data_IF_349013580631
#
_entry.id   IF_349013580631
#
_cell.length_a   1.000
_cell.length_b   1.000
_cell.length_c   1.000
_cell.angle_alpha   90.00
_cell.angle_beta   90.00
_cell.angle_gamma   90.00
#
_symmetry.space_group_name_H-M   'P 1'
#
loop_
_entity.id
_entity.type
_entity.pdbx_description
1 polymer ?
#
# COMPACT_ATOMS: atom_id res chain seq x y z
N UNK A 1 39.34 -4.66 -14.41
CA UNK A 1 37.98 -5.48 -14.69
C UNK A 1 37.16 -4.29 -14.95
N UNK A 2 36.28 -4.22 -16.55
CA UNK A 2 35.20 -3.65 -16.09
C UNK A 2 34.09 -3.75 -15.30
N UNK A 3 33.53 -3.30 -14.51
CA UNK A 3 32.54 -3.18 -13.58
C UNK A 3 31.47 -3.62 -14.34
N UNK A 4 30.77 -4.31 -13.33
CA UNK A 4 29.14 -5.10 -13.75
C UNK A 4 28.11 -4.14 -13.25
N UNK A 5 27.01 -4.05 -13.70
CA UNK A 5 25.75 -3.21 -13.56
C UNK A 5 25.38 -3.70 -12.36
N UNK A 6 25.68 -4.29 -11.73
CA UNK A 6 25.00 -4.57 -10.06
C UNK A 6 25.95 -3.78 -8.74
N UNK A 7 27.26 -4.05 -9.78
CA UNK A 7 28.23 -3.19 -8.89
C UNK A 7 28.59 -1.57 -9.14
N UNK A 8 27.90 -0.69 -9.84
CA UNK A 8 27.48 0.20 -10.15
C UNK A 8 26.10 0.60 -10.31
N UNK A 9 25.23 0.02 -9.31
CA UNK A 9 24.07 0.27 -9.10
C UNK A 9 23.25 1.21 -8.49
N UNK A 10 22.32 2.68 -9.14
CA UNK A 10 22.05 3.63 -8.44
C UNK A 10 21.08 3.57 -7.57
N UNK A 11 20.53 2.46 -7.53
CA UNK A 11 19.33 2.28 -6.17
C UNK A 11 19.83 1.97 -4.98
N UNK A 12 18.90 1.82 -3.87
CA UNK A 12 19.64 1.60 -2.62
C UNK A 12 19.72 -0.33 -2.47
N UNK A 13 19.46 -1.10 -3.43
CA UNK A 13 19.42 -2.27 -3.51
C UNK A 13 21.12 -2.95 -3.32
N UNK A 14 20.55 -4.62 -2.49
CA UNK A 14 21.86 -5.18 -1.48
C UNK A 14 21.92 -6.02 -2.95
N UNK A 15 23.15 -6.45 -3.64
CA UNK A 15 23.23 -7.83 -4.42
C UNK A 15 24.55 -8.72 -3.61
N UNK A 16 23.83 -9.85 -3.86
CA UNK A 16 24.57 -11.59 -3.25
C UNK A 16 24.99 -11.76 -4.57
N UNK A 17 25.89 -13.22 -3.89
CA UNK A 17 26.11 -14.41 -4.76
C UNK A 17 26.39 -13.55 -6.85
N UNK A 18 27.35 -12.92 -6.75
CA UNK A 18 27.65 -11.84 -8.28
C UNK A 18 26.33 -11.37 -8.86
N UNK A 19 25.26 -10.99 -7.98
CA UNK A 19 24.37 -10.10 -8.25
C UNK A 19 23.02 -11.42 -9.14
N UNK A 20 23.33 -12.49 -8.40
CA UNK A 20 22.63 -13.59 -8.63
C UNK A 20 21.14 -13.26 -7.58
N UNK A 21 21.18 -12.83 -6.51
CA UNK A 21 19.88 -12.46 -5.23
C UNK A 21 20.63 -11.23 -4.71
N UNK A 22 19.09 -10.37 -5.10
CA UNK A 22 18.60 -9.17 -5.47
C UNK A 22 17.33 -8.68 -4.16
N UNK A 23 18.44 -7.89 -3.21
CA UNK A 23 17.30 -7.26 -1.71
C UNK A 23 17.48 -5.95 -1.44
N UNK A 24 16.15 -5.47 -1.04
CA UNK A 24 16.10 -3.97 -0.78
C UNK A 24 17.21 -3.73 0.24
N UNK A 25 17.03 -2.40 0.70
CA UNK A 25 18.09 -1.99 2.04
C UNK A 25 17.69 -2.68 3.40
N UNK A 26 16.50 -3.00 3.31
CA UNK A 26 16.32 -3.74 4.53
C UNK A 26 16.03 -4.73 4.73
N UNK A 27 17.30 -5.23 4.32
CA UNK A 27 17.60 -6.99 4.08
C UNK A 27 17.81 -7.62 5.20
N UNK A 28 18.72 -6.70 6.61
CA UNK A 28 18.61 -7.07 7.79
C UNK A 28 17.59 -7.77 8.63
N UNK A 29 16.54 -7.00 8.66
CA UNK A 29 15.41 -7.66 9.06
C UNK A 29 14.57 -8.92 8.40
N UNK A 30 15.19 -9.29 7.57
CA UNK A 30 14.99 -10.90 7.31
C UNK A 30 15.17 -11.93 8.36
N UNK A 31 16.26 -11.70 9.09
CA UNK A 31 16.39 -12.41 10.60
C UNK A 31 15.62 -12.25 11.36
N UNK A 32 15.12 -10.89 11.78
CA UNK A 32 13.56 -10.62 12.27
C UNK A 32 12.60 -11.73 12.08
N UNK A 33 12.24 -11.59 10.47
CA UNK A 33 11.18 -12.48 10.34
C UNK A 33 10.99 -14.20 10.04
N UNK A 34 12.89 -14.54 9.99
CA UNK A 34 13.67 -15.78 9.88
C UNK A 34 12.90 -16.33 11.52
N UNK A 35 13.41 -15.78 12.61
CA UNK A 35 13.48 -15.96 14.18
C UNK A 35 11.61 -16.04 14.16
N UNK A 36 11.01 -15.10 14.03
CA UNK A 36 9.72 -15.63 14.02
C UNK A 36 9.22 -16.20 13.58
N UNK A 37 9.60 -17.31 12.76
CA UNK A 37 9.12 -17.96 12.01
C UNK A 37 9.48 -19.64 12.93
N UNK A 38 10.78 -19.86 12.47
CA UNK A 38 11.82 -21.15 13.12
C UNK A 38 11.70 -20.82 14.85
N UNK A 39 11.73 -19.54 15.56
CA UNK A 39 11.84 -20.30 17.19
C UNK A 39 10.22 -20.77 17.58
N UNK A 40 9.19 -20.12 17.36
CA UNK A 40 7.95 -20.86 17.62
C UNK A 40 7.99 -22.34 16.98
N UNK A 41 8.58 -22.46 15.76
CA UNK A 41 8.34 -24.13 15.68
C UNK A 41 9.43 -24.92 16.34
N UNK A 42 10.44 -24.32 16.32
CA UNK A 42 11.70 -25.33 17.39
C UNK A 42 10.97 -25.45 18.51
N UNK A 43 9.89 -24.49 19.31
CA UNK A 43 9.22 -24.94 20.52
C UNK A 43 8.38 -25.94 20.20
N UNK A 44 7.42 -25.98 19.12
CA UNK A 44 6.31 -26.38 18.66
C UNK A 44 6.91 -28.03 18.67
N UNK A 45 8.40 -28.44 17.67
CA UNK A 45 8.62 -29.36 17.82
C UNK A 45 10.02 -29.80 18.82
N UNK A 46 10.36 -29.49 19.88
CA UNK A 46 10.54 -30.16 21.25
C UNK A 46 9.27 -30.09 22.36
N UNK A 47 8.58 -29.18 22.35
CA UNK A 47 7.37 -29.79 23.03
C UNK A 47 6.13 -30.32 22.60
N UNK A 48 6.08 -30.12 21.82
CA UNK A 48 4.82 -30.89 21.18
C UNK A 48 4.85 -32.01 20.31
N UNK A 49 5.26 -31.67 19.57
CA UNK A 49 5.68 -32.96 18.56
C UNK A 49 6.31 -33.90 18.86
N UNK A 50 7.47 -33.49 19.70
CA UNK A 50 8.52 -34.70 20.61
C UNK A 50 6.96 -35.43 21.30
N UNK A 51 6.64 -35.12 22.08
CA UNK A 51 5.32 -36.07 22.78
C UNK A 51 4.46 -36.68 21.99
N UNK A 52 4.03 -35.98 20.98
CA UNK A 52 3.25 -36.45 19.94
C UNK A 52 3.85 -37.49 19.62
N UNK A 53 5.31 -38.02 19.46
CA UNK A 53 6.51 -39.04 18.42
C UNK A 53 5.98 -40.20 19.52
N UNK A 54 6.45 -40.05 20.88
CA UNK A 54 5.70 -41.33 21.72
C UNK A 54 4.29 -41.59 21.59
N UNK A 55 3.76 -40.98 21.40
CA UNK A 55 2.11 -41.55 21.64
C UNK A 55 1.77 -42.19 20.64
N UNK A 56 1.96 -41.72 19.37
CA UNK A 56 1.58 -42.35 18.56
C UNK A 56 2.64 -43.46 17.49
N UNK A 57 3.76 -44.31 18.21
CA UNK A 57 4.79 -44.87 18.06
C UNK A 57 4.10 -46.51 16.92
N UNK A 58 2.67 -46.40 17.27
CA UNK A 58 2.03 -47.76 16.51
C UNK A 58 2.12 -47.33 15.26
N UNK A 59 2.14 -46.48 14.09
CA UNK A 59 1.79 -45.88 13.12
C UNK A 59 2.91 -45.15 12.33
N UNK A 60 3.74 -45.04 13.06
CA UNK A 60 4.76 -43.61 12.39
C UNK A 60 4.48 -42.33 12.17
N UNK A 61 3.28 -42.07 12.51
CA UNK A 61 2.12 -40.89 12.63
C UNK A 61 2.78 -39.80 13.30
N UNK A 62 3.70 -40.19 14.30
CA UNK A 62 4.30 -39.07 15.13
C UNK A 62 5.69 -38.73 14.60
N UNK A 63 6.19 -39.21 13.75
CA UNK A 63 7.16 -38.72 13.04
C UNK A 63 6.98 -38.23 11.66
N UNK A 64 5.59 -38.45 10.75
CA UNK A 64 4.93 -37.68 9.81
C UNK A 64 4.37 -36.15 10.07
N UNK A 65 4.42 -36.08 11.83
CA UNK A 65 3.84 -34.52 11.97
C UNK A 65 5.28 -33.78 11.84
N UNK A 66 5.91 -34.23 12.27
CA UNK A 66 7.34 -33.55 12.79
C UNK A 66 8.07 -33.70 11.21
N UNK A 67 8.04 -34.40 10.37
CA UNK A 67 8.31 -33.97 8.94
C UNK A 67 7.55 -33.13 8.26
N UNK A 68 6.43 -33.22 8.34
CA UNK A 68 5.33 -31.74 7.73
C UNK A 68 5.94 -30.57 8.42
N UNK A 69 6.39 -30.64 9.60
CA UNK A 69 6.49 -29.43 10.32
C UNK A 69 7.62 -28.87 9.46
N UNK A 70 8.76 -29.80 9.42
CA UNK A 70 10.40 -29.13 8.89
C UNK A 70 9.48 -29.11 7.76
N UNK A 71 9.29 -29.82 6.95
CA UNK A 71 9.11 -29.64 5.08
C UNK A 71 8.19 -28.01 5.24
N UNK A 72 7.09 -28.15 5.55
CA UNK A 72 6.45 -26.94 5.56
C UNK A 72 6.86 -25.33 5.86
N UNK A 73 7.90 -25.72 7.44
CA UNK A 73 8.70 -24.52 7.17
C UNK A 73 9.85 -24.49 6.42
N UNK A 74 10.34 -25.34 6.04
CA UNK A 74 11.62 -25.30 4.91
C UNK A 74 10.53 -24.40 3.36
N UNK A 75 9.72 -24.72 3.28
CA UNK A 75 8.72 -24.34 2.31
C UNK A 75 8.59 -22.76 2.69
N UNK A 76 7.83 -22.29 3.78
CA UNK A 76 7.44 -21.30 4.05
C UNK A 76 9.02 -20.34 3.89
N UNK A 77 9.95 -20.48 4.47
CA UNK A 77 11.17 -20.06 4.51
C UNK A 77 11.92 -19.89 2.70
N UNK A 78 11.78 -20.58 2.49
CA UNK A 78 12.08 -20.59 0.61
C UNK A 78 11.41 -19.82 -0.26
N UNK A 79 10.11 -19.50 0.27
CA UNK A 79 9.11 -18.32 -0.41
C UNK A 79 9.30 -17.06 0.05
N UNK A 80 9.61 -16.77 1.40
CA UNK A 80 10.60 -15.87 2.10
C UNK A 80 11.53 -15.39 1.37
N UNK A 81 12.95 -16.26 1.26
CA UNK A 81 13.87 -16.10 0.65
C UNK A 81 13.73 -15.71 -1.20
N UNK A 82 12.63 -16.31 -1.39
CA UNK A 82 11.83 -16.34 -3.30
C UNK A 82 11.60 -14.91 -2.96
N UNK A 83 10.74 -14.14 -2.22
CA UNK A 83 10.10 -13.13 -2.06
C UNK A 83 11.15 -11.61 -2.25
N UNK A 84 12.05 -12.17 -1.34
CA UNK A 84 13.25 -10.78 -1.02
C UNK A 84 14.31 -11.03 -1.63
N UNK A 85 14.94 -11.51 -2.00
CA UNK A 85 15.96 -11.93 -3.15
C UNK A 85 15.92 -11.76 -4.03
N UNK A 86 14.87 -11.31 -4.91
CA UNK A 86 14.66 -11.08 -6.57
C UNK A 86 14.28 -9.72 -6.87
N UNK A 87 14.96 -9.61 -7.90
CA UNK A 87 14.33 -8.13 -8.35
C UNK A 87 12.62 -8.20 -8.78
N UNK A 88 11.84 -7.00 -7.78
CA UNK A 88 10.62 -6.94 -7.94
C UNK A 88 9.55 -6.69 -8.93
N UNK A 89 10.45 -6.48 -10.02
CA UNK A 89 10.63 -5.86 -11.33
C UNK A 89 10.69 -4.18 -11.44
N UNK A 90 11.85 -3.97 -10.86
CA UNK A 90 12.91 -2.57 -11.02
C UNK A 90 12.57 -1.99 -13.08
N UNK A 91 12.05 -1.06 -13.49
CA UNK A 91 12.40 -0.03 -14.36
C UNK A 91 13.86 0.09 -14.49
N UNK A 92 14.25 -0.28 -15.47
CA UNK A 92 15.82 0.30 -15.50
C UNK A 92 15.52 2.17 -16.03
N UNK A 93 16.51 2.65 -15.31
CA UNK A 93 16.84 4.23 -15.19
C UNK A 93 16.97 4.63 -16.51
N UNK A 94 16.72 5.62 -17.16
CA UNK A 94 17.14 6.12 -18.68
C UNK A 94 18.08 7.22 -18.83
N UNK A 95 18.99 7.17 -19.23
CA UNK A 95 20.44 7.70 -19.02
C UNK A 95 20.02 9.78 -19.60
N UNK A 96 19.26 10.24 -20.14
CA UNK A 96 18.52 11.47 -20.82
C UNK A 96 16.99 11.38 -20.58
N UNK A 97 16.45 12.57 -20.19
CA UNK A 97 14.78 12.46 -20.22
C UNK A 97 14.34 11.86 -21.41
N UNK A 98 13.00 11.54 -21.78
CA UNK A 98 12.23 10.95 -23.22
C UNK A 98 12.17 12.37 -23.50
N UNK A 99 13.04 12.17 -24.83
CA UNK A 99 13.11 13.27 -25.90
C UNK A 99 11.67 13.85 -26.49
N UNK A 100 10.91 12.40 -26.88
CA UNK A 100 9.76 12.98 -27.40
C UNK A 100 8.61 14.18 -26.89
N UNK A 101 8.52 14.80 -25.51
CA UNK A 101 7.63 15.68 -25.24
C UNK A 101 8.73 16.91 -25.07
N UNK A 102 9.72 17.25 -25.71
CA UNK A 102 10.03 18.97 -25.85
C UNK A 102 9.49 19.41 -26.69
N UNK A 103 8.02 20.46 -26.22
CA UNK A 103 7.22 20.84 -26.17
C UNK A 103 7.39 22.53 -26.24
N UNK A 104 7.98 22.86 -27.30
CA UNK A 104 8.38 24.23 -27.51
C UNK A 104 7.54 24.98 -27.65
N UNK A 105 6.86 25.71 -26.29
CA UNK A 105 6.23 26.66 -26.03
C UNK A 105 6.27 27.74 -26.51
N UNK A 106 6.13 28.45 -27.72
CA UNK A 106 6.63 29.42 -28.55
C UNK A 106 5.73 31.10 -28.08
N UNK A 107 4.85 30.72 -27.26
CA UNK A 107 3.91 32.06 -26.33
C UNK A 107 5.17 32.42 -25.25
N UNK A 108 6.19 31.79 -25.11
CA UNK A 108 6.92 31.98 -23.68
C UNK A 108 8.42 33.15 -23.94
N UNK A 109 8.36 32.78 -25.24
CA UNK A 109 9.47 33.43 -26.34
C UNK A 109 9.19 35.18 -26.88
N UNK A 110 7.79 35.56 -26.16
CA UNK A 110 7.45 37.02 -26.59
C UNK A 110 7.98 38.13 -25.58
N UNK A 111 7.47 37.81 -24.31
CA UNK A 111 8.01 38.81 -23.28
C UNK A 111 9.27 39.14 -22.66
N UNK A 112 10.23 38.04 -23.12
CA UNK A 112 11.35 38.75 -22.75
C UNK A 112 12.77 38.83 -23.60
N UNK A 113 13.02 39.68 -24.48
CA UNK A 113 14.38 40.45 -24.85
C UNK A 113 15.35 39.66 -24.24
N UNK A 114 15.69 38.76 -23.77
CA UNK A 114 16.91 37.78 -23.19
C UNK A 114 17.34 36.88 -24.10
N UNK A 115 18.32 36.16 -24.26
CA UNK A 115 18.63 34.99 -24.57
C UNK A 115 17.16 33.71 -24.33
N UNK A 116 16.72 33.10 -25.46
CA UNK A 116 15.87 31.73 -24.95
C UNK A 116 16.57 31.08 -23.94
N UNK A 117 16.25 30.69 -22.66
CA UNK A 117 16.94 29.51 -22.04
C UNK A 117 15.60 28.47 -21.95
N UNK A 118 15.72 27.55 -22.75
CA UNK A 118 14.61 26.55 -22.99
C UNK A 118 14.27 26.08 -21.29
N UNK A 119 13.33 26.53 -20.74
CA UNK A 119 13.04 25.89 -19.37
C UNK A 119 12.57 24.61 -19.87
N UNK A 120 12.78 22.88 -19.90
CA UNK A 120 12.42 21.89 -20.60
C UNK A 120 11.51 21.78 -18.86
N UNK A 121 10.00 22.23 -19.38
CA UNK A 121 9.20 21.80 -18.23
C UNK A 121 8.63 20.14 -18.94
N UNK A 122 8.71 19.38 -18.00
CA UNK A 122 7.88 18.29 -18.66
C UNK A 122 6.70 17.85 -17.72
N UNK A 123 5.92 17.33 -19.13
CA UNK A 123 4.30 17.85 -18.61
C UNK A 123 4.80 16.65 -17.03
N UNK A 124 4.01 16.93 -15.82
CA UNK A 124 4.50 16.01 -14.59
C UNK A 124 3.28 14.70 -14.90
N UNK A 125 2.41 14.74 -15.94
CA UNK A 125 1.55 13.95 -15.69
C UNK A 125 1.38 13.26 -18.13
N UNK A 126 1.37 12.33 -18.22
CA UNK A 126 0.77 11.58 -19.47
C UNK A 126 0.22 11.01 -19.52
N UNK A 127 -0.84 11.20 -20.55
CA UNK A 127 -1.95 9.88 -20.66
C UNK A 127 -1.48 8.78 -21.37
N UNK A 128 -1.80 7.54 -20.95
CA UNK A 128 -1.37 6.70 -21.72
C UNK A 128 -3.13 5.43 -21.75
N UNK A 129 -3.12 5.03 -23.33
CA UNK A 129 -4.31 3.80 -23.04
C UNK A 129 -4.09 2.86 -22.71
N UNK A 130 -5.26 2.00 -21.65
CA UNK A 130 -5.19 0.88 -21.05
C UNK A 130 -6.54 0.63 -21.25
N UNK A 131 -6.24 -0.82 -21.78
CA UNK A 131 -7.84 -1.60 -22.37
C UNK A 131 -8.97 -0.68 -22.73
N UNK A 132 -8.34 0.28 -23.85
CA UNK A 132 -9.59 1.10 -24.21
C UNK A 132 -9.68 2.11 -23.98
N UNK A 133 -9.39 2.45 -22.13
CA UNK A 133 -8.91 4.22 -21.00
C UNK A 133 -7.87 4.23 -20.90
N UNK A 134 -8.45 5.76 -21.01
CA UNK A 134 -7.17 6.94 -20.87
C UNK A 134 -6.71 6.48 -19.28
N UNK A 135 -5.10 6.36 -18.99
CA UNK A 135 -4.72 6.33 -17.63
C UNK A 135 -3.57 7.48 -18.10
N UNK A 136 -3.59 8.79 -16.75
CA UNK A 136 -2.63 9.46 -16.16
C UNK A 136 -1.69 8.98 -15.61
N UNK A 137 -0.33 8.93 -16.06
CA UNK A 137 0.72 8.50 -15.32
C UNK A 137 1.67 9.58 -15.11
N UNK A 138 2.16 9.49 -13.98
CA UNK A 138 3.57 10.58 -13.50
C UNK A 138 4.66 10.45 -13.96
N UNK A 139 5.44 11.33 -14.29
CA UNK A 139 6.77 11.36 -14.26
C UNK A 139 7.68 11.24 -13.30
N UNK A 140 8.68 10.57 -13.65
CA UNK A 140 10.08 9.95 -12.27
C UNK A 140 11.34 11.35 -12.37
N UNK A 141 11.55 12.14 -11.85
CA UNK A 141 12.75 12.80 -12.22
C UNK A 141 14.01 11.94 -11.41
N UNK A 142 13.87 11.18 -10.29
CA UNK A 142 14.97 10.06 -10.07
C UNK A 142 15.32 9.04 -10.90
N UNK A 143 14.61 8.80 -12.04
CA UNK A 143 14.71 7.66 -12.82
C UNK A 143 14.68 8.14 -13.90
N UNK A 144 14.58 9.33 -14.73
CA UNK A 144 14.31 10.06 -15.66
C UNK A 144 13.56 9.32 -16.78
N UNK A 145 12.41 8.83 -16.02
CA UNK A 145 11.14 8.47 -17.16
C UNK A 145 9.77 8.19 -16.82
N UNK A 146 8.80 8.64 -17.32
CA UNK A 146 7.56 8.66 -17.51
C UNK A 146 6.97 7.01 -16.55
N UNK A 147 6.43 6.55 -15.85
CA UNK A 147 5.96 5.71 -14.90
C UNK A 147 5.18 4.99 -15.96
N UNK A 148 5.36 3.89 -16.31
CA UNK A 148 4.43 2.59 -17.05
C UNK A 148 3.21 2.91 -16.08
N UNK A 149 1.83 2.27 -16.80
CA UNK A 149 1.05 2.29 -15.74
C UNK A 149 1.47 0.86 -14.65
N UNK A 150 0.41 0.95 -13.20
CA UNK A 150 0.90 0.51 -12.12
C UNK A 150 2.70 0.71 -11.77
N UNK A 151 2.92 1.27 -11.94
CA UNK A 151 4.51 1.55 -11.91
C UNK A 151 4.59 2.56 -10.60
N UNK A 152 5.28 2.42 -9.80
CA UNK A 152 5.49 3.49 -8.67
C UNK A 152 6.66 3.47 -8.34
N UNK A 153 7.19 4.84 -7.81
CA UNK A 153 8.84 4.83 -7.48
C UNK A 153 9.01 4.92 -5.82
N UNK A 154 9.88 4.07 -5.39
CA UNK A 154 10.18 3.60 -3.85
C UNK A 154 10.57 4.50 -3.09
N UNK A 155 10.97 5.49 -2.72
CA UNK A 155 12.45 5.81 -2.07
C UNK A 155 13.08 5.67 -1.44
N UNK A 156 12.49 4.59 -0.18
CA UNK A 156 13.04 3.76 0.43
C UNK A 156 13.81 2.70 -1.00
N UNK A 157 13.79 2.25 -1.65
CA UNK A 157 14.68 1.22 -2.55
C UNK A 157 15.46 2.17 -3.53
N UNK A 158 15.32 3.64 -3.68
CA UNK A 158 15.29 4.41 -4.34
C UNK A 158 15.45 3.70 -6.27
N UNK A 159 14.16 3.32 -6.63
CA UNK A 159 13.76 3.04 -8.15
C UNK A 159 12.09 2.39 -8.22
N UNK A 160 12.37 2.89 -9.35
CA UNK A 160 10.48 2.22 -10.27
C UNK A 160 10.66 0.99 -10.38
N UNK A 161 8.84 0.79 -10.12
CA UNK A 161 8.87 -0.74 -9.59
C UNK A 161 7.72 -1.32 -10.56
N UNK A 162 7.65 -1.67 -11.66
CA UNK A 162 6.43 -2.46 -12.25
C UNK A 162 5.23 -3.11 -11.01
N UNK A 163 4.02 -2.98 -11.40
CA UNK A 163 3.10 -3.04 -10.72
C UNK A 163 3.18 -3.25 -9.29
N UNK A 164 3.60 -2.31 -8.67
CA UNK A 164 4.03 -1.62 -7.32
C UNK A 164 3.17 -2.19 -6.30
N UNK A 165 3.16 -2.58 -5.45
CA UNK A 165 2.24 -3.29 -4.54
C UNK A 165 2.32 -2.52 -3.07
N UNK A 166 3.71 -2.67 -2.78
CA UNK A 166 4.35 -1.94 -1.28
C UNK A 166 5.40 -2.05 -1.06
N UNK A 167 6.63 -1.40 -0.22
CA UNK A 167 7.71 -1.66 0.35
C UNK A 167 7.14 -2.39 1.60
N UNK A 168 7.98 -3.83 1.75
CA UNK A 168 7.50 -4.55 2.96
C UNK A 168 8.73 -4.38 3.43
N UNK A 169 8.85 -3.86 4.97
CA UNK A 169 10.08 -4.17 5.95
C UNK A 169 10.40 -5.39 6.17
N UNK A 170 9.42 -6.50 6.36
CA UNK A 170 9.44 -7.68 6.95
C UNK A 170 9.96 -8.84 6.12
N UNK A 171 9.76 -8.20 4.77
CA UNK A 171 10.76 -9.16 3.38
C UNK A 171 12.09 -8.34 3.12
N UNK A 172 12.49 -6.86 3.90
CA UNK A 172 13.20 -6.26 3.59
C UNK A 172 13.16 -5.50 1.87
N UNK A 173 12.27 -5.26 1.14
CA UNK A 173 12.24 -5.71 0.03
C UNK A 173 10.65 -4.74 -0.83
N UNK A 174 10.92 -4.12 -2.40
CA UNK A 174 9.57 -4.09 -2.37
C UNK A 174 8.68 -5.35 -3.34
N UNK A 175 7.45 -5.45 -2.98
CA UNK A 175 6.93 -6.04 -3.45
C UNK A 175 6.19 -5.62 -4.60
N UNK A 176 6.32 -6.56 -5.86
CA UNK A 176 5.80 -6.01 -7.39
C UNK A 176 6.01 -6.92 -8.26
N UNK A 177 5.75 -6.59 -9.55
CA UNK A 177 5.01 -7.88 -10.79
C UNK A 177 6.18 -8.98 -10.72
N UNK A 178 7.17 -9.24 -10.53
CA UNK A 178 8.00 -10.16 -10.49
C UNK A 178 8.34 -11.59 -9.15
N UNK A 179 8.14 -10.74 -7.65
CA UNK A 179 7.64 -11.58 -6.58
C UNK A 179 6.51 -11.43 -5.96
N UNK A 180 5.52 -11.03 -6.55
CA UNK A 180 4.00 -10.70 -5.73
C UNK A 180 3.15 -12.11 -5.55
N UNK A 181 3.80 -13.15 -6.31
CA UNK A 181 3.25 -14.58 -6.08
C UNK A 181 3.91 -15.48 -5.08
N UNK A 182 5.43 -14.92 -5.13
CA UNK A 182 5.81 -15.77 -3.83
C UNK A 182 5.36 -15.02 -2.56
N UNK A 183 5.16 -13.59 -2.52
CA UNK A 183 5.11 -12.75 -1.50
C UNK A 183 3.42 -13.69 -0.68
N UNK A 184 2.46 -13.55 -2.09
CA UNK A 184 1.05 -14.03 -1.28
C UNK A 184 1.01 -15.50 -1.13
N UNK A 185 2.00 -16.50 -1.70
CA UNK A 185 2.56 -18.14 -1.03
C UNK A 185 3.16 -17.84 0.28
N UNK A 186 4.16 -17.31 0.85
CA UNK A 186 4.45 -17.17 1.60
C UNK A 186 3.48 -16.52 2.94
N UNK A 187 2.95 -15.48 3.02
CA UNK A 187 1.58 -14.97 3.62
C UNK A 187 0.73 -16.13 4.07
N UNK A 188 0.56 -16.41 3.00
CA UNK A 188 -1.02 -17.82 2.48
C UNK A 188 -0.34 -19.24 3.18
N UNK A 189 1.08 -19.10 3.16
CA UNK A 189 1.61 -20.81 3.77
C UNK A 189 1.96 -20.31 5.22
N UNK A 190 2.70 -19.44 5.47
CA UNK A 190 2.36 -18.81 7.04
C UNK A 190 1.42 -18.49 7.70
N UNK A 191 0.15 -18.44 7.27
CA UNK A 191 -0.70 -18.41 7.91
C UNK A 191 -1.23 -20.12 8.04
N UNK A 192 -1.26 -20.88 7.13
CA UNK A 192 -1.64 -22.26 7.00
C UNK A 192 -0.59 -23.08 8.49
N UNK A 193 0.67 -22.72 8.20
CA UNK A 193 1.58 -23.14 9.27
C UNK A 193 1.37 -22.70 10.88
N UNK A 194 1.02 -21.31 10.63
CA UNK A 194 0.29 -20.73 12.14
C UNK A 194 -0.97 -21.62 12.57
N UNK A 195 -1.71 -22.31 11.35
CA UNK A 195 -3.17 -22.91 11.75
C UNK A 195 -2.85 -24.18 12.38
N UNK A 196 -1.90 -24.75 11.77
CA UNK A 196 -1.34 -25.90 12.03
C UNK A 196 -0.52 -26.36 13.26
N UNK A 197 0.49 -25.43 13.31
CA UNK A 197 0.83 -25.45 15.04
C UNK A 197 -0.35 -25.21 15.92
N UNK A 198 -1.44 -24.22 15.87
CA UNK A 198 -2.56 -23.93 17.08
C UNK A 198 -2.96 -25.07 16.80
N UNK A 199 -3.47 -25.82 15.70
CA UNK A 199 -4.45 -27.53 15.87
C UNK A 199 -4.09 -28.14 16.69
N UNK A 200 -2.63 -28.72 16.12
CA UNK A 200 -1.67 -29.64 16.81
C UNK A 200 -1.18 -29.29 17.82
N UNK A 201 -1.08 -28.16 19.26
CA UNK A 201 -0.88 -27.49 20.07
C UNK A 201 -2.41 -28.26 21.07
N UNK A 202 -3.38 -27.67 20.17
CA UNK A 202 -4.66 -27.63 20.80
C UNK A 202 -5.16 -28.74 20.79
N UNK A 203 -4.64 -30.11 20.02
CA UNK A 203 -4.93 -31.67 19.80
C UNK A 203 -3.91 -32.26 21.03
N UNK A 204 -2.61 -31.61 21.24
CA UNK A 204 -1.82 -32.20 22.40
C UNK A 204 -2.70 -31.67 23.89
N UNK A 205 -3.01 -30.95 24.01
CA UNK A 205 -3.93 -30.24 25.11
C UNK A 205 -5.19 -31.34 25.64
N UNK A 206 -5.65 -31.65 24.60
CA UNK A 206 -6.86 -32.64 24.73
C UNK A 206 -6.48 -33.65 24.92
N UNK A 207 -5.28 -34.07 24.14
CA UNK A 207 -4.57 -35.25 24.36
C UNK A 207 -4.28 -35.92 26.60
N UNK A 208 -3.85 -34.60 27.16
CA UNK A 208 -3.38 -34.71 28.36
C UNK A 208 -4.39 -34.66 29.32
N UNK A 209 -6.23 -34.02 28.85
CA UNK A 209 -7.39 -33.94 29.08
C UNK A 209 -8.10 -35.17 29.39
N UNK A 210 -7.39 -36.15 28.48
CA UNK A 210 -8.39 -37.31 27.95
C UNK A 210 -7.91 -38.45 28.98
N UNK A 211 -6.60 -38.59 29.42
CA UNK A 211 -5.56 -39.53 30.10
C UNK A 211 -5.48 -38.86 31.52
N UNK A 212 -4.76 -38.04 31.87
CA UNK A 212 -4.62 -37.65 33.26
C UNK A 212 -5.17 -36.25 33.65
N UNK A 213 -5.80 -35.38 33.39
CA UNK A 213 -6.41 -34.27 33.51
C UNK A 213 -7.62 -33.43 33.42
N UNK A 214 -8.27 -34.14 34.27
CA UNK A 214 -9.76 -33.95 33.48
C UNK A 214 -10.60 -32.71 33.61
N UNK A 215 -9.27 -31.56 33.98
CA UNK A 215 -9.98 -30.29 33.73
C UNK A 215 -9.21 -29.54 32.58
N UNK A 216 -9.43 -28.63 31.49
CA UNK A 216 -8.43 -27.91 30.30
C UNK A 216 -7.34 -27.08 31.65
N UNK A 217 -7.69 -26.41 32.45
CA UNK A 217 -6.92 -25.68 33.52
C UNK A 217 -5.72 -26.25 33.87
N UNK A 218 -5.73 -28.16 34.04
CA UNK A 218 -4.91 -28.38 34.72
C UNK A 218 -4.06 -29.19 33.43
N UNK A 219 -4.56 -29.37 32.66
CA UNK A 219 -4.27 -30.10 31.39
C UNK A 219 -3.29 -28.54 30.61
N UNK A 220 -3.63 -27.44 30.90
CA UNK A 220 -2.48 -26.14 30.17
C UNK A 220 -1.74 -25.92 31.62
N UNK A 221 -1.91 -26.46 32.62
CA UNK A 221 -0.44 -25.83 33.56
C UNK A 221 0.66 -27.23 33.72
N UNK A 222 -0.17 -28.18 33.06
CA UNK A 222 1.43 -29.33 32.52
C UNK A 222 1.45 -29.11 30.87
N UNK A 223 1.14 -27.85 29.96
CA UNK A 223 1.94 -27.61 29.21
C UNK A 223 1.95 -26.76 28.98
N UNK A 224 2.76 -25.28 29.32
CA UNK A 224 2.73 -24.33 29.30
C UNK A 224 3.56 -24.07 27.78
N UNK A 225 4.65 -24.35 27.18
CA UNK A 225 4.67 -24.62 25.93
C UNK A 225 3.49 -24.35 24.85
N UNK A 226 2.64 -25.30 24.96
CA UNK A 226 1.57 -25.82 23.97
C UNK A 226 0.20 -24.43 24.46
N UNK A 227 0.35 -23.80 25.37
CA UNK A 227 -0.51 -22.29 26.12
C UNK A 227 -0.03 -21.21 25.37
N UNK A 228 1.67 -21.08 25.06
CA UNK A 228 2.21 -20.14 24.42
C UNK A 228 2.33 -19.92 23.27
N UNK A 229 2.69 -21.18 22.86
CA UNK A 229 2.34 -21.55 21.03
C UNK A 229 1.17 -20.97 20.48
N UNK A 230 -0.26 -21.70 21.49
CA UNK A 230 -1.83 -21.71 21.37
C UNK A 230 -1.80 -19.66 21.23
N UNK A 231 -1.29 -18.71 21.98
CA UNK A 231 -1.31 -17.51 22.49
C UNK A 231 -0.75 -16.81 21.28
N UNK A 232 0.59 -17.58 21.19
CA UNK A 232 0.96 -16.64 20.09
C UNK A 232 0.69 -16.88 18.38
N UNK A 233 0.56 -18.08 18.79
CA UNK A 233 -0.67 -18.24 16.71
C UNK A 233 -2.06 -17.62 16.88
N UNK A 234 -2.57 -17.51 17.89
CA UNK A 234 -3.86 -16.93 17.72
C UNK A 234 -3.44 -15.04 17.53
N UNK A 235 -2.54 -14.70 17.95
CA UNK A 235 -2.56 -13.27 17.76
C UNK A 235 -1.58 -13.11 16.34
N UNK A 236 -1.00 -14.17 16.21
CA UNK A 236 -0.41 -14.10 14.45
C UNK A 236 -1.62 -14.15 13.30
N UNK A 237 -2.58 -15.11 13.84
CA UNK A 237 -3.29 -15.49 12.60
C UNK A 237 -4.44 -13.76 12.56
N UNK A 238 -4.29 -13.27 13.01
CA UNK A 238 -5.34 -11.55 13.51
C UNK A 238 -4.59 -10.78 11.73
N UNK A 239 -3.14 -10.85 12.53
CA UNK A 239 -2.19 -10.25 11.57
C UNK A 239 -1.77 -10.76 10.04
N UNK A 240 -1.09 -12.05 10.02
CA UNK A 240 -0.83 -12.89 9.00
C UNK A 240 -2.17 -13.23 7.83
N UNK A 241 -3.38 -13.69 9.05
CA UNK A 241 -4.30 -13.86 8.32
C UNK A 241 -5.18 -12.98 7.39
N UNK A 242 -5.09 -11.73 8.89
CA UNK A 242 -6.05 -10.63 8.23
C UNK A 242 -5.14 -10.02 6.75
N UNK A 243 -3.75 -10.48 6.47
CA UNK A 243 -2.83 -10.04 5.54
C UNK A 243 -3.61 -11.14 4.33
N UNK A 244 -3.68 -12.31 4.61
CA UNK A 244 -3.79 -13.32 3.54
C UNK A 244 -5.37 -12.98 3.08
N UNK A 245 -6.06 -12.87 3.69
CA UNK A 245 -7.26 -12.45 3.35
C UNK A 245 -7.77 -10.89 2.57
N UNK A 246 -6.48 -10.41 3.05
CA UNK A 246 -7.12 -8.67 2.30
C UNK A 246 -5.94 -8.53 0.92
N UNK A 247 -4.70 -9.36 0.72
CA UNK A 247 -4.58 -9.96 -0.40
C UNK A 247 -4.98 -10.86 -1.43
N UNK A 248 -6.36 -11.90 -0.70
CA UNK A 248 -7.39 -12.96 -1.49
C UNK A 248 -8.09 -11.45 -2.29
N UNK A 249 -8.76 -10.54 -1.23
CA UNK A 249 -9.50 -9.87 -1.95
C UNK A 249 -8.64 -8.97 -2.99
N UNK A 250 -7.94 -8.70 -2.80
CA UNK A 250 -6.56 -7.80 -4.01
C UNK A 250 -6.76 -8.33 -5.65
N UNK A 251 -6.39 -10.08 -5.32
CA UNK A 251 -6.21 -10.86 -6.19
C UNK A 251 -7.45 -11.07 -6.97
N UNK A 252 -8.41 -10.95 -5.81
CA UNK A 252 -9.73 -11.32 -6.61
C UNK A 252 -10.39 -10.21 -7.14
N UNK A 253 -10.06 -9.02 -7.16
CA UNK A 253 -10.49 -7.78 -8.18
C UNK A 253 -9.48 -7.29 -8.63
N UNK A 254 -7.85 -8.03 -8.96
CA UNK A 254 -6.52 -7.29 -9.58
C UNK A 254 -6.53 -5.83 -9.24
N UNK A 255 -6.15 -5.74 -8.00
CA UNK A 255 -5.74 -4.09 -7.62
C UNK A 255 -4.58 -4.66 -7.28
N UNK A 256 -3.20 -3.71 -6.47
CA UNK A 256 -2.60 -3.75 -6.18
C UNK A 256 -3.01 -3.03 -4.67
N UNK A 257 -2.43 -2.87 -3.58
CA UNK A 257 -2.09 -2.49 -2.62
C UNK A 257 -2.43 -0.76 -2.31
N UNK A 258 -0.93 -0.31 -3.13
CA UNK A 258 -0.43 0.95 -3.29
C UNK A 258 -2.79 1.27 -4.43
N UNK A 259 -3.24 0.79 -5.45
CA UNK A 259 -3.97 1.18 -6.12
C UNK A 259 -5.09 0.86 -5.63
N UNK A 260 -5.67 0.11 -4.67
CA UNK A 260 -6.76 -0.03 -3.67
C UNK A 260 -6.90 1.72 -2.85
N UNK A 261 -5.56 1.77 -2.36
CA UNK A 261 -5.73 3.00 -1.14
C UNK A 261 -5.86 4.01 -2.02
N UNK A 262 -5.18 4.32 -3.41
CA UNK A 262 -5.08 5.72 -3.90
C UNK A 262 -6.54 5.44 -5.02
N UNK A 263 -6.50 4.54 -4.96
CA UNK A 263 -7.93 4.63 -6.18
C UNK A 263 -9.32 4.57 -5.59
N UNK A 264 -9.59 4.38 -4.23
CA UNK A 264 -10.75 4.82 -3.30
C UNK A 264 -10.32 5.98 -3.18
N UNK A 265 -9.39 6.57 -3.06
CA UNK A 265 -9.23 8.58 -2.73
C UNK A 265 -9.26 8.72 -3.62
N UNK A 266 -9.37 8.50 -4.91
CA UNK A 266 -9.66 9.21 -6.41
C UNK A 266 -10.80 9.00 -7.05
N UNK A 267 -11.38 8.24 -6.20
CA UNK A 267 -12.81 7.39 -6.75
C UNK A 267 -12.51 6.32 -8.34
N UNK A 268 -11.38 6.55 -8.96
CA UNK A 268 -10.82 5.46 -10.26
C UNK A 268 -11.64 4.06 -10.68
N UNK A 269 -12.54 4.12 -11.73
CA UNK A 269 -12.78 2.90 -12.32
C UNK A 269 -11.50 1.74 -12.50
N UNK A 270 -11.94 0.69 -11.98
CA UNK A 270 -10.61 -0.55 -12.35
C UNK A 270 -10.84 -0.72 -13.42
N UNK A 271 -9.58 -0.69 -13.79
CA UNK A 271 -9.53 -1.22 -15.66
C UNK A 271 -8.53 -2.49 -15.63
N UNK A 272 -8.19 -3.24 -14.72
CA UNK A 272 -7.03 -4.03 -15.00
C UNK A 272 -8.27 -5.19 -14.89
N UNK A 273 -9.64 -5.25 -13.47
CA UNK A 273 -10.31 -6.11 -12.89
C UNK A 273 -10.98 -7.22 -14.95
N UNK A 274 -10.65 -8.71 -14.92
CA UNK A 274 -10.81 -9.48 -15.36
C UNK A 274 -11.89 -10.11 -15.45
N UNK A 275 -12.66 -10.25 -13.59
CA UNK A 275 -13.08 -11.15 -13.65
C UNK A 275 -12.69 -12.20 -12.61
N UNK A 276 -13.04 -12.77 -11.40
CA UNK A 276 -12.16 -12.93 -10.25
C UNK A 276 -11.15 -14.44 -10.84
N UNK A 277 -11.98 -15.13 -11.48
CA UNK A 277 -11.28 -16.71 -11.24
C UNK A 277 -10.65 -16.04 -12.61
N UNK A 278 -10.11 -15.28 -13.62
CA UNK A 278 -9.09 -14.85 -14.32
C UNK A 278 -7.89 -14.05 -14.33
N UNK A 279 -8.35 -12.84 -12.82
CA UNK A 279 -7.71 -12.46 -11.87
C UNK A 279 -6.20 -13.09 -10.89
N UNK A 280 -7.49 -14.63 -10.51
CA UNK A 280 -6.23 -15.64 -9.97
C UNK A 280 -5.74 -16.16 -10.31
N UNK A 281 -6.06 -16.85 -12.16
CA UNK A 281 -5.21 -17.69 -13.16
C UNK A 281 -3.92 -16.14 -13.46
N UNK A 282 -4.38 -14.97 -13.90
CA UNK A 282 -2.84 -14.03 -13.88
C UNK A 282 -2.00 -14.51 -12.91
N UNK A 283 -2.40 -14.38 -11.57
CA UNK A 283 -1.51 -14.52 -10.41
C UNK A 283 -1.03 -15.85 -10.32
N UNK A 284 -1.54 -16.93 -10.42
CA UNK A 284 -0.92 -18.39 -10.25
C UNK A 284 -0.21 -19.09 -11.59
N UNK A 285 -0.89 -18.98 -12.36
CA UNK A 285 -0.78 -19.18 -13.33
C UNK A 285 -0.10 -18.87 -14.49
N UNK A 286 -0.01 -17.97 -14.56
CA UNK A 286 0.66 -16.86 -15.54
C UNK A 286 2.68 -17.19 -15.04
N UNK A 287 2.86 -16.87 -16.33
CA UNK A 287 4.93 -16.97 -16.98
C UNK A 287 5.38 -15.83 -15.70
N UNK A 288 6.30 -15.77 -15.03
CA UNK A 288 6.95 -14.40 -14.67
C UNK A 288 7.82 -14.18 -15.64
N UNK A 289 7.20 -12.52 -15.98
CA UNK A 289 8.48 -11.54 -16.68
C UNK A 289 9.99 -11.72 -16.18
N UNK A 290 10.66 -12.11 -17.43
CA UNK A 290 12.24 -11.40 -17.40
C UNK A 290 12.01 -10.04 -16.98
N UNK A 291 13.41 -10.23 -15.82
CA UNK A 291 13.92 -8.85 -15.87
C UNK A 291 13.91 -7.92 -16.87
N UNK A 292 13.50 -6.09 -16.44
CA UNK A 292 14.34 -5.36 -17.67
C UNK A 292 15.82 -5.05 -17.21
N UNK A 293 16.48 -5.57 -15.90
CA UNK A 293 17.77 -5.10 -15.80
C UNK A 293 18.68 -6.32 -15.53
N UNK A 294 19.66 -6.17 -16.86
CA UNK A 294 20.87 -7.60 -16.93
C UNK A 294 21.97 -6.94 -16.02
N UNK A 295 21.41 -7.24 -14.60
CA UNK A 295 22.46 -6.64 -13.40
C UNK A 295 23.96 -7.55 -13.40
N UNK A 296 23.93 -8.43 -14.42
CA UNK A 296 25.33 -9.16 -14.63
C UNK A 296 25.94 -8.87 -15.31
N UNK A 297 25.50 -8.34 -16.26
CA UNK A 297 25.98 -7.32 -17.93
C UNK A 297 27.10 -6.20 -17.12
N UNK A 298 27.72 -6.54 -18.06
CA UNK A 298 29.06 -5.23 -18.11
C UNK A 298 28.71 -4.00 -18.55
N UNK A 299 29.04 -2.77 -17.02
CA UNK A 299 28.72 -1.40 -17.71
C UNK A 299 29.52 -0.86 -19.13
N UNK A 300 28.29 -0.99 -20.05
CA UNK A 300 28.80 -0.38 -21.63
C UNK A 300 28.80 1.25 -20.97
N UNK A 301 30.66 1.50 -20.97
CA UNK A 301 30.85 3.24 -21.40
C UNK A 301 30.24 3.43 -22.48
N UNK A 302 29.46 4.47 -21.95
CA UNK A 302 29.07 5.30 -23.51
C UNK A 302 30.36 6.03 -23.75
N UNK A 303 31.13 5.83 -25.02
CA UNK A 303 31.80 6.57 -25.60
C UNK A 303 31.52 8.31 -25.42
N UNK A 304 32.41 9.22 -25.06
CA UNK A 304 32.23 10.83 -25.35
C UNK A 304 31.32 10.86 -26.10
N UNK A 305 30.41 11.50 -26.81
CA UNK A 305 30.02 12.24 -28.08
C UNK A 305 30.93 13.11 -28.41
N UNK A 306 31.04 12.73 -29.79
CA UNK A 306 32.19 13.25 -30.21
C UNK A 306 32.55 14.75 -30.53
N UNK A 307 33.66 15.21 -29.81
CA UNK A 307 34.08 16.19 -29.21
C UNK A 307 33.86 17.68 -30.09
N UNK A 308 32.94 18.52 -29.35
CA UNK A 308 32.92 19.78 -29.79
C UNK A 308 33.97 20.43 -29.05
N UNK A 309 34.56 21.26 -29.71
CA UNK A 309 35.74 22.09 -28.97
C UNK A 309 35.53 23.03 -27.20
N UNK A 310 36.44 22.42 -26.69
CA UNK A 310 36.21 23.56 -25.12
C UNK A 310 36.66 24.55 -25.63
N UNK A 311 36.03 25.65 -25.71
CA UNK A 311 36.22 27.10 -25.13
C UNK A 311 36.23 27.03 -23.59
N UNK A 312 37.39 27.79 -22.76
CA UNK A 312 36.94 28.07 -21.68
C UNK A 312 36.07 29.42 -21.57
N UNK A 313 35.57 29.01 -20.75
CA UNK A 313 34.93 30.09 -19.55
C UNK A 313 35.15 30.40 -18.60
N UNK A 314 35.45 31.42 -18.07
CA UNK A 314 35.60 31.52 -16.39
C UNK A 314 34.42 31.23 -15.58
N UNK A 315 34.70 30.41 -14.50
CA UNK A 315 33.18 30.15 -13.85
C UNK A 315 33.46 31.07 -12.23
N UNK A 316 32.66 32.43 -11.93
CA UNK A 316 32.57 33.20 -11.09
C UNK A 316 31.44 33.45 -10.62
N UNK A 317 31.04 32.46 -10.16
CA UNK A 317 29.55 33.26 -9.55
C UNK A 317 29.66 31.92 -8.26
N UNK A 318 29.63 31.67 -6.89
CA UNK A 318 29.67 31.33 -5.62
C UNK A 318 27.97 31.68 -5.33
N UNK A 319 27.28 30.49 -5.32
CA UNK A 319 26.00 30.36 -4.85
C UNK A 319 25.56 29.35 -3.71
N UNK A 320 25.07 29.83 -3.06
CA UNK A 320 24.35 28.63 -1.79
C UNK A 320 23.94 26.99 -1.91
N UNK A 321 24.27 26.03 -0.93
CA UNK A 321 23.37 25.20 -1.29
C UNK A 321 22.15 24.63 -1.54
N UNK A 322 21.32 24.74 -2.57
CA UNK A 322 19.81 24.91 -2.19
C UNK A 322 19.44 23.52 -1.57
N UNK A 323 18.44 23.53 -0.77
CA UNK A 323 18.00 23.06 0.35
C UNK A 323 17.31 21.47 -0.35
N UNK A 324 17.59 20.32 0.67
CA UNK A 324 16.51 19.42 0.24
C UNK A 324 15.79 19.39 0.46
N UNK A 325 13.74 18.86 -0.80
CA UNK A 325 12.75 18.61 -0.28
C UNK A 325 12.31 17.28 0.51
N UNK A 326 11.87 17.26 1.89
CA UNK A 326 11.23 16.13 2.58
C UNK A 326 9.97 15.76 2.65
N UNK A 327 9.64 15.33 0.88
CA UNK A 327 8.21 14.57 0.52
C UNK A 327 8.45 13.16 0.69
N UNK A 328 8.01 12.79 1.75
CA UNK A 328 6.77 11.37 1.76
C UNK A 328 6.86 10.78 3.16
N UNK A 329 6.30 11.61 4.05
CA UNK A 329 5.64 11.50 5.20
C UNK A 329 4.23 11.57 5.33
N UNK A 330 4.10 11.29 4.23
CA UNK A 330 1.65 11.54 4.44
C UNK A 330 1.23 10.43 5.08
N UNK A 331 1.92 9.58 4.89
CA UNK A 331 1.37 7.89 5.65
C UNK A 331 1.16 8.15 6.98
N UNK A 332 1.42 9.38 7.56
CA UNK A 332 0.81 9.18 9.06
C UNK A 332 -0.04 9.91 9.36
N UNK A 333 -0.20 11.71 8.41
CA UNK A 333 -0.79 12.65 8.94
C UNK A 333 -2.25 12.46 8.34
N UNK A 334 -2.08 11.68 7.40
CA UNK A 334 -3.30 11.06 6.36
C UNK A 334 -4.71 10.02 7.55
N UNK A 335 -3.71 9.30 8.01
CA UNK A 335 -4.46 8.33 9.01
C UNK A 335 -5.35 8.93 10.09
N UNK A 336 -4.73 10.00 10.48
CA UNK A 336 -5.11 10.99 11.43
C UNK A 336 -6.29 11.94 10.68
N UNK A 337 -5.99 12.51 9.40
CA UNK A 337 -7.38 13.11 8.82
C UNK A 337 -8.74 12.06 8.54
N UNK A 338 -8.35 11.00 8.49
CA UNK A 338 -9.35 10.04 7.78
C UNK A 338 -10.26 9.68 9.36
N UNK A 339 -9.31 9.60 10.46
CA UNK A 339 -10.17 9.17 11.60
C UNK A 339 -10.45 10.22 12.41
N UNK A 340 -10.43 11.52 11.97
CA UNK A 340 -10.87 13.10 12.13
C UNK A 340 -11.95 13.27 11.49
N UNK A 341 -12.34 12.72 10.06
CA UNK A 341 -13.99 13.18 9.06
C UNK A 341 -14.52 11.75 9.06
N UNK A 342 -14.42 10.88 10.11
CA UNK A 342 -15.55 9.57 10.03
C UNK A 342 -15.65 10.08 11.36
N UNK A 343 -15.29 10.65 12.70
CA UNK A 343 -15.91 10.85 13.69
C UNK A 343 -16.70 12.19 13.45
N UNK A 344 -16.29 13.33 12.27
CA UNK A 344 -17.47 14.22 12.60
C UNK A 344 -18.63 13.87 11.38
N UNK A 345 -18.21 12.68 10.41
CA UNK A 345 -19.30 12.41 9.42
C UNK A 345 -20.26 11.39 10.63
N UNK A 346 -20.08 10.80 11.21
CA UNK A 346 -21.17 10.27 12.28
C UNK A 346 -21.80 10.76 13.29
N UNK A 347 -21.05 11.81 13.71
CA UNK A 347 -21.88 13.36 14.58
C UNK A 347 -22.76 13.88 13.55
N UNK A 348 -22.11 14.37 12.34
CA UNK A 348 -22.96 14.62 11.99
C UNK A 348 -24.65 14.32 10.95
N UNK A 349 -24.70 12.89 10.80
CA UNK A 349 -25.73 12.56 10.81
C UNK A 349 -26.66 11.61 11.67
N UNK A 350 -26.44 11.75 12.91
CA UNK A 350 -26.90 11.56 14.19
C UNK A 350 -27.74 12.96 15.02
N UNK A 351 -27.16 14.16 14.19
CA UNK A 351 -27.74 15.43 14.60
C UNK A 351 -29.10 15.93 13.85
N UNK A 352 -29.08 15.55 12.63
CA UNK A 352 -30.14 15.86 11.47
C UNK A 352 -31.59 15.06 11.53
N UNK A 353 -31.53 14.04 12.42
CA UNK A 353 -32.51 12.83 12.78
C UNK A 353 -33.21 12.49 14.10
N UNK A 354 -33.21 13.90 14.34
CA UNK A 354 -33.83 13.65 15.99
C UNK A 354 -34.56 15.53 16.08
N UNK A 355 -35.56 15.67 15.00
CA UNK A 355 -36.88 16.42 15.71
C UNK A 355 -38.19 15.99 14.68
N UNK A 356 -38.64 14.98 15.28
CA UNK A 356 -40.45 14.56 15.86
C UNK A 356 -40.69 13.16 16.57
N UNK A 357 -41.55 13.37 17.25
CA UNK A 357 -41.87 12.44 17.71
C UNK A 357 -41.63 10.68 18.49
N UNK A 358 -41.74 10.57 19.54
CA UNK A 358 -42.80 9.90 20.35
C UNK A 358 -42.40 8.62 19.87
N UNK A 359 -42.06 8.26 21.64
CA UNK A 359 -42.52 7.21 22.50
C UNK A 359 -41.79 5.41 21.93
N UNK A 360 -41.09 4.81 22.74
CA UNK A 360 -40.89 2.97 23.02
C UNK A 360 -40.39 2.38 22.20
N UNK A 361 -39.35 1.35 22.79
CA UNK A 361 -39.01 0.21 22.71
C UNK A 361 -38.05 -0.33 22.56
N UNK A 362 -36.74 -1.24 23.13
CA UNK A 362 -35.39 -1.22 23.07
C UNK A 362 -34.34 -0.41 22.71
N UNK A 363 -33.25 -1.19 22.78
CA UNK A 363 -32.68 -2.25 23.31
C UNK A 363 -31.44 -2.17 24.08
N UNK A 364 -30.71 -2.85 25.17
CA UNK A 364 -29.67 -2.90 26.22
C UNK A 364 -28.40 -3.45 24.88
N UNK A 365 -27.54 -2.67 24.35
CA UNK A 365 -26.24 -3.50 23.70
C UNK A 365 -24.89 -2.78 23.87
N UNK A 366 -24.74 -1.88 24.29
CA UNK A 366 -23.81 -0.42 23.94
C UNK A 366 -22.89 -0.59 26.09
N UNK A 367 -23.36 -1.13 26.50
CA UNK A 367 -23.06 -0.59 27.73
C UNK A 367 -22.45 -1.39 29.06
N UNK A 368 -21.88 -2.31 28.08
CA UNK A 368 -20.74 -3.05 28.87
C UNK A 368 -19.37 -2.94 28.59
N UNK A 369 -18.87 -2.27 28.14
CA UNK A 369 -17.10 -1.99 27.80
C UNK A 369 -16.44 -1.32 28.29
N UNK A 370 -16.64 -0.46 29.03
CA UNK A 370 -16.32 0.49 29.49
C UNK A 370 -16.23 0.83 31.43
N UNK A 371 -16.66 -0.16 31.66
CA UNK A 371 -16.60 -0.57 33.37
C UNK A 371 -15.81 -1.36 34.28
N UNK A 372 -14.68 -1.56 33.64
CA UNK A 372 -13.90 -2.39 34.55
C UNK A 372 -12.38 -2.07 34.62
N UNK A 373 -12.12 -0.87 34.62
CA UNK A 373 -10.78 -0.23 35.37
C UNK A 373 -10.82 0.59 35.74
N UNK A 374 -11.17 0.83 37.04
CA UNK A 374 -11.12 1.38 38.20
C UNK A 374 -11.45 1.49 39.17
N UNK A 375 -10.74 1.27 40.72
CA UNK A 375 -11.49 0.66 41.79
C UNK A 375 -10.07 0.44 42.94
N UNK A 376 -9.99 1.74 43.70
CA UNK A 376 -9.40 1.32 44.85
C UNK A 376 -7.76 1.54 44.55
N UNK A 377 -6.85 1.72 46.07
CA UNK A 377 -7.05 2.80 46.77
C UNK A 377 -5.74 3.71 46.93
N UNK A 378 -5.64 4.73 48.17
CA UNK A 378 -6.61 5.38 48.76
C UNK A 378 -5.87 7.13 48.99
N UNK A 379 -6.08 7.61 49.76
CA UNK A 379 -6.26 9.32 49.88
C UNK A 379 -4.57 9.65 50.98
N UNK A 380 -4.29 11.09 50.70
CA UNK A 380 -3.57 12.19 51.62
C UNK A 380 -3.00 13.37 50.76
N UNK A 381 -2.89 14.66 51.37
CA UNK A 381 -3.26 15.55 51.11
C UNK A 381 -2.17 16.53 50.93
N UNK A 382 -2.47 18.28 49.81
CA UNK A 382 -1.25 18.78 49.48
C UNK A 382 -0.50 19.70 50.25
N UNK A 383 0.77 20.16 49.40
CA UNK A 383 1.26 20.88 50.52
C UNK A 383 1.78 22.13 48.74
N UNK A 384 1.59 23.57 49.88
CA UNK A 384 2.12 24.99 48.56
C UNK A 384 3.29 25.11 48.07
N UNK A 385 3.54 26.13 47.30
CA UNK A 385 4.70 27.11 47.41
C UNK A 385 6.02 26.77 46.63
N UNK A 386 7.00 27.94 45.97
CA UNK A 386 6.13 28.05 44.48
C UNK A 386 7.92 28.15 43.76
N UNK A 387 7.41 28.74 42.77
CA UNK A 387 8.16 29.34 41.62
C UNK A 387 9.98 29.43 41.31
N UNK A 388 10.78 29.57 40.28
CA UNK A 388 11.76 29.92 39.69
C UNK A 388 11.71 30.12 38.11
N UNK A 389 11.10 31.61 38.10
CA UNK A 389 11.16 32.26 36.51
C UNK A 389 13.51 31.80 36.45
N UNK A 390 13.11 32.02 35.06
CA UNK A 390 14.23 32.72 34.13
C UNK A 390 13.69 32.81 32.64
N UNK A 391 13.72 34.24 32.80
CA UNK A 391 13.45 34.92 31.14
C UNK A 391 13.95 35.95 30.91
N UNK A 392 14.20 35.95 29.26
CA UNK A 392 14.45 37.06 29.10
C UNK A 392 13.82 36.73 27.41
N UNK A 393 12.98 37.18 26.31
CA UNK A 393 12.47 38.68 25.83
C UNK A 393 13.02 38.98 24.44
N UNK A 394 12.76 39.16 23.31
CA UNK A 394 11.09 39.43 23.34
C UNK A 394 10.42 39.65 22.06
N UNK A 395 9.10 39.56 22.29
CA UNK A 395 7.98 41.03 21.52
C UNK A 395 8.11 40.65 20.12
N UNK A 396 6.74 40.62 19.23
CA UNK A 396 6.40 41.47 18.90
C UNK A 396 4.88 40.94 18.49
N UNK A 397 3.43 40.79 18.19
CA UNK A 397 2.07 40.33 18.05
C UNK A 397 1.65 41.79 17.25
N UNK A 398 0.79 41.52 16.35
CA UNK A 398 0.11 42.03 15.53
C UNK A 398 0.30 41.54 13.89
N UNK A 399 -1.06 40.77 13.23
CA UNK A 399 -2.62 41.13 13.02
C UNK A 399 -2.52 40.50 12.06
N UNK A 400 -4.21 39.84 12.28
CA UNK A 400 -5.07 39.10 11.30
C UNK A 400 -5.95 39.77 10.50
N UNK A 401 -5.03 39.71 9.13
CA UNK A 401 -5.86 40.75 8.34
C UNK A 401 -5.34 40.19 6.54
N UNK A 402 -7.24 40.06 6.52
CA UNK A 402 -7.61 38.51 5.33
C UNK A 402 -8.10 39.86 4.24
N UNK A 403 -7.34 39.05 3.21
CA UNK A 403 -6.96 40.05 1.75
C UNK A 403 -8.67 40.10 1.41
N UNK A 404 -9.01 40.90 0.87
CA UNK A 404 -10.48 41.21 0.46
C UNK A 404 -11.19 40.92 -0.30
N UNK A 405 -10.40 39.71 -1.87
CA UNK A 405 -10.57 39.66 -2.67
C UNK A 405 -11.42 38.35 -3.08
N UNK A 406 -12.01 37.62 -1.95
CA UNK A 406 -12.69 36.19 -1.53
C UNK A 406 -14.43 36.82 -1.80
N UNK A 407 -14.43 37.71 -1.68
CA UNK A 407 -16.13 38.50 -1.03
C UNK A 407 -16.36 38.60 -2.61
N UNK A 408 -16.33 38.84 -3.62
CA UNK A 408 -16.98 39.33 -4.93
C UNK A 408 -17.47 38.55 -5.93
N UNK A 409 -17.55 36.94 -5.36
CA UNK A 409 -18.02 36.44 -6.29
C UNK A 409 -19.09 35.27 -5.86
N UNK A 410 -19.37 35.97 -4.46
CA UNK A 410 -20.74 34.76 -3.81
C UNK A 410 -21.83 35.80 -3.90
N UNK A 411 -21.67 36.92 -4.47
CA UNK A 411 -23.42 38.15 -4.29
C UNK A 411 -24.00 37.90 -5.58
N UNK A 412 -23.50 36.85 -6.87
CA UNK A 412 -24.81 37.17 -8.17
C UNK A 412 -25.29 35.78 -8.25
N UNK A 413 -26.09 34.95 -7.05
CA UNK A 413 -26.57 33.53 -6.79
C UNK A 413 -27.34 33.62 -6.14
N UNK A 414 -27.83 34.85 -5.08
CA UNK A 414 -28.53 34.91 -4.08
C UNK A 414 -29.72 36.32 -4.34
N UNK A 415 -30.44 36.61 -5.02
CA UNK A 415 -31.56 37.45 -5.26
C UNK A 415 -31.81 37.73 -6.33
N UNK A 416 -33.27 37.11 -6.46
CA UNK A 416 -34.29 36.69 -7.26
C UNK A 416 -35.61 35.83 -7.21
N UNK A 417 -36.01 35.74 -6.26
CA UNK A 417 -37.57 34.63 -5.31
C UNK A 417 -38.46 35.30 -5.25
N UNK A 418 -39.53 36.36 -5.88
CA UNK A 418 -41.03 35.97 -4.83
C UNK A 418 -41.86 37.36 -5.71
N UNK A 419 -42.74 36.90 -6.64
CA UNK A 419 -43.59 37.61 -7.39
C UNK A 419 -44.54 36.32 -7.96
N UNK A 420 -46.17 37.07 -7.48
CA UNK A 420 -47.13 35.72 -7.97
C UNK A 420 -47.98 36.57 -8.99
N UNK A 421 -48.32 35.47 -10.13
CA UNK A 421 -49.95 35.31 -10.30
C UNK A 421 -50.13 34.31 -12.19
N UNK A 422 -51.04 33.60 -11.68
CA UNK A 422 -51.45 32.91 -13.33
C UNK A 422 -52.38 33.98 -13.87
N UNK A 423 -53.46 33.10 -14.98
CA UNK A 423 -52.67 32.21 -16.06
C UNK A 423 -53.50 33.09 -17.99
N UNK A 424 -52.52 32.40 -18.82
CA UNK A 424 -53.30 32.60 -19.94
C UNK A 424 -53.37 31.27 -20.55
N UNK A 425 -54.34 31.69 -21.83
CA UNK A 425 -54.36 30.36 -22.91
C UNK A 425 -54.39 30.31 -24.37
N UNK A 426 -54.17 29.28 -24.60
CA UNK A 426 -54.48 29.07 -26.18
C UNK A 426 -53.32 29.08 -27.62
N UNK A 427 -53.81 29.55 -28.78
CA UNK A 427 -54.00 27.91 -29.49
C UNK A 427 -53.07 26.90 -29.92
N UNK A 428 -52.75 25.96 -30.12
CA UNK A 428 -53.63 24.86 -31.13
C UNK A 428 -52.96 25.31 -32.67
N UNK A 429 -52.27 24.18 -33.48
CA UNK A 429 -52.03 24.45 -34.53
C UNK A 429 -52.42 23.19 -35.74
N UNK A 430 -53.14 23.48 -36.50
CA UNK A 430 -53.83 22.40 -37.43
C UNK A 430 -53.15 21.79 -38.82
N UNK A 431 -53.21 20.52 -39.12
CA UNK A 431 -53.67 20.35 -40.38
C UNK A 431 -52.28 20.48 -41.59
N UNK A 432 -52.34 19.72 -42.38
CA UNK A 432 -52.30 19.11 -43.28
C UNK A 432 -50.89 18.31 -43.97
N UNK A 433 -50.83 16.91 -44.44
CA UNK A 433 -51.86 15.94 -45.25
C UNK A 433 -51.59 15.83 -46.50
N UNK A 434 -50.82 14.99 -47.27
CA UNK A 434 -50.44 13.96 -48.45
C UNK A 434 -49.10 13.19 -48.29
N UNK A 435 -49.34 12.02 -48.45
CA UNK A 435 -50.15 10.68 -48.78
C UNK A 435 -49.70 10.76 -50.30
N UNK A 436 -49.15 9.87 -50.79
CA UNK A 436 -49.29 8.63 -52.03
C UNK A 436 -48.13 7.40 -52.38
N UNK A 437 -48.35 6.54 -51.32
CA UNK A 437 -49.09 4.84 -52.12
C UNK A 437 -47.92 4.13 -52.77
N UNK A 438 -48.35 3.00 -53.24
CA UNK A 438 -47.56 1.60 -53.26
C UNK A 438 -46.90 0.75 -54.31
N UNK A 439 -46.16 0.04 -53.93
CA UNK A 439 -46.63 -1.61 -54.64
C UNK A 439 -45.30 -2.29 -53.67
N UNK A 440 -45.90 -3.82 -53.41
CA UNK A 440 -45.38 -4.94 -53.28
C UNK A 440 -45.83 -6.22 -54.17
N UNK A 441 -44.85 -7.09 -54.29
CA UNK A 441 -44.81 -8.45 -54.39
C UNK A 441 -43.34 -8.90 -54.81
N UNK A 442 -42.42 -10.14 -53.82
CA UNK A 442 -42.95 -11.57 -53.82
C UNK A 442 -42.80 -11.84 -55.40
N UNK A 443 -41.14 -12.33 -55.81
CA UNK A 443 -40.79 -14.02 -56.13
C UNK A 443 -39.75 -14.20 -56.33
N UNK A 444 -39.47 -15.67 -56.07
CA UNK A 444 -38.05 -16.24 -56.32
C UNK A 444 -36.81 -16.13 -55.54
#
# INVERSE_FOLDING_TARGET
MAKRIYQDWKGKNKFFFGGRCIFGPDAKSLLMTISLIVVPVVIFCVFVASHLLHRFSSYNAGYAVLAITIAFTANVLLLLLMTSSRDPGIIPRSSHPPEEELSYDPSNAVDAGGRPTPSLQFPRFKEVMVNGRPVKVKYCETCMLYRPPRCSHCSICDNCVERFDHHCPWVGQCIGQRNYRYFFMFVSSSTALCIFVFVMSALYIKFLMDEDYPTVWKAMKQSPASVILMTYCFISLWFVGGLTGFHLYLIGTNQTTYENFRYRADNRVNVHDRGCLNNFLEVFCSGIKPSRNEFRAHVQKEAPAGGGAAREVEDDFAGEPRAKVEDDLELGGDLLKISQRLYDEETVDEFGARSSNGLRGGAAAAAILEAEFAGGLEAAPPVHRPETRNSSWGRRSSSWDISPDILAMKASAEGGAAAAAAPSKRPAAHHHHRSLHPRGSEDA
#
